data_IF_384642131856
#
_entry.id   IF_384642131856
#
_cell.length_a   1.000
_cell.length_b   1.000
_cell.length_c   1.000
_cell.angle_alpha   90.00
_cell.angle_beta   90.00
_cell.angle_gamma   90.00
#
_symmetry.space_group_name_H-M   'P 1'
#
loop_
_entity.id
_entity.type
_entity.pdbx_description
1 polymer ?
#
# COMPACT_ATOMS: atom_id res chain seq x y z
N UNK A 1 -61.07 2.55 19.93
CA UNK A 1 -59.90 3.42 19.47
C UNK A 1 -58.89 3.19 19.49
N UNK A 2 -58.19 3.29 18.53
CA UNK A 2 -56.54 2.64 17.86
C UNK A 2 -55.84 3.39 18.26
N UNK A 3 -54.77 2.69 18.58
CA UNK A 3 -53.33 3.16 19.09
C UNK A 3 -52.42 3.56 17.53
N UNK A 4 -52.38 4.44 18.19
CA UNK A 4 -51.37 5.07 17.08
C UNK A 4 -49.72 4.80 16.65
N UNK A 5 -49.72 4.46 15.91
CA UNK A 5 -48.43 3.67 15.42
C UNK A 5 -47.33 4.95 14.80
N UNK A 6 -46.90 5.58 15.43
CA UNK A 6 -45.87 7.35 15.06
C UNK A 6 -45.03 6.25 14.73
N UNK A 7 -43.81 5.97 14.07
CA UNK A 7 -42.59 5.97 13.42
C UNK A 7 -41.69 6.05 14.11
N UNK A 8 -40.70 5.46 13.84
CA UNK A 8 -38.91 5.27 14.81
C UNK A 8 -38.00 5.81 13.67
N UNK A 9 -38.33 6.70 13.24
CA UNK A 9 -37.73 7.63 12.01
C UNK A 9 -36.75 8.90 12.40
N UNK A 10 -37.60 9.52 13.02
CA UNK A 10 -37.22 11.00 13.24
C UNK A 10 -36.27 11.35 14.68
N UNK A 11 -36.40 10.38 15.43
CA UNK A 11 -35.36 10.83 16.39
C UNK A 11 -33.52 10.42 16.27
N UNK A 12 -33.43 9.50 15.40
CA UNK A 12 -32.23 9.04 14.75
C UNK A 12 -31.63 10.58 13.69
N UNK A 13 -32.63 11.40 12.85
CA UNK A 13 -32.17 12.38 12.49
C UNK A 13 -31.48 14.06 13.25
N UNK A 14 -32.07 13.89 13.87
CA UNK A 14 -31.47 14.79 15.25
C UNK A 14 -30.26 14.76 15.68
N UNK A 15 -30.06 13.29 16.00
CA UNK A 15 -29.04 12.91 16.47
C UNK A 15 -27.88 12.74 15.80
N UNK A 16 -27.63 12.90 14.43
CA UNK A 16 -26.95 12.95 13.13
C UNK A 16 -26.61 14.50 12.71
N UNK A 17 -27.48 15.27 13.07
CA UNK A 17 -27.32 16.87 12.95
C UNK A 17 -26.32 17.31 14.29
N UNK A 18 -26.31 16.59 15.34
CA UNK A 18 -25.28 17.13 16.37
C UNK A 18 -24.25 16.82 16.44
N UNK A 19 -23.76 15.73 15.62
CA UNK A 19 -22.59 15.30 15.60
C UNK A 19 -21.82 15.76 14.60
N UNK A 20 -22.83 16.57 13.29
CA UNK A 20 -22.04 17.62 12.28
C UNK A 20 -21.76 18.71 13.35
N UNK A 21 -22.04 18.91 14.24
CA UNK A 21 -21.69 20.75 14.71
C UNK A 21 -20.55 20.12 15.72
N UNK A 22 -20.40 19.72 16.81
CA UNK A 22 -18.45 19.25 17.48
C UNK A 22 -17.29 18.16 16.33
N UNK A 23 -17.32 18.69 15.06
CA UNK A 23 -16.45 17.91 14.54
C UNK A 23 -15.17 18.75 14.54
N UNK A 24 -14.63 18.57 15.48
CA UNK A 24 -12.94 19.35 15.79
C UNK A 24 -12.69 18.14 14.94
N UNK A 25 -11.84 18.93 14.03
CA UNK A 25 -10.77 18.70 12.63
C UNK A 25 -10.85 17.30 11.96
N UNK A 26 -11.12 16.61 12.19
CA UNK A 26 -11.76 14.83 11.53
C UNK A 26 -12.05 14.71 10.75
N UNK A 27 -13.21 15.53 10.65
CA UNK A 27 -14.20 15.10 9.98
C UNK A 27 -15.08 15.37 8.33
N UNK A 28 -13.37 15.44 7.67
CA UNK A 28 -12.94 15.71 5.77
C UNK A 28 -12.88 14.98 5.26
N UNK A 29 -11.81 14.13 6.13
CA UNK A 29 -11.75 12.48 5.29
C UNK A 29 -13.28 11.54 4.88
N UNK A 30 -14.49 11.55 5.44
CA UNK A 30 -15.28 10.79 5.06
C UNK A 30 -15.86 10.99 3.76
N UNK A 31 -16.14 12.70 3.40
CA UNK A 31 -16.64 13.08 2.40
C UNK A 31 -15.62 12.56 1.31
N UNK A 32 -14.18 13.15 1.26
CA UNK A 32 -13.17 12.77 0.02
C UNK A 32 -13.25 11.00 -0.07
N UNK A 33 -13.53 10.45 0.51
CA UNK A 33 -13.79 8.86 0.44
C UNK A 33 -15.08 8.28 -0.47
N UNK A 34 -15.57 9.14 -0.03
CA UNK A 34 -17.93 8.89 -1.01
C UNK A 34 -17.29 9.69 -2.33
N UNK A 35 -16.63 10.53 -2.72
CA UNK A 35 -16.21 11.42 -4.02
C UNK A 35 -15.29 10.40 -4.69
N UNK A 36 -14.28 9.59 -4.33
CA UNK A 36 -13.14 8.70 -5.01
C UNK A 36 -13.92 7.75 -5.66
N UNK A 37 -15.62 7.04 -5.01
CA UNK A 37 -15.85 5.65 -5.42
C UNK A 37 -16.82 5.76 -6.29
N UNK A 38 -17.25 7.02 -6.98
CA UNK A 38 -18.25 7.42 -8.20
C UNK A 38 -17.81 7.78 -9.54
N UNK A 39 -16.67 7.80 -9.87
CA UNK A 39 -15.85 7.88 -10.85
C UNK A 39 -15.05 6.75 -11.77
N UNK A 40 -15.62 5.88 -12.20
CA UNK A 40 -14.93 4.87 -13.58
C UNK A 40 -15.77 3.90 -13.79
N UNK A 41 -17.06 3.98 -14.16
CA UNK A 41 -17.49 2.90 -15.37
C UNK A 41 -17.96 3.86 -16.54
N UNK A 42 -17.25 3.63 -17.54
CA UNK A 42 -17.48 3.94 -18.87
C UNK A 42 -16.10 4.44 -20.04
N UNK A 43 -15.30 3.71 -20.32
CA UNK A 43 -14.52 4.05 -21.72
C UNK A 43 -14.54 2.55 -22.58
N UNK A 44 -14.98 2.62 -23.52
CA UNK A 44 -14.96 1.00 -23.92
C UNK A 44 -14.64 1.41 -25.69
N UNK A 45 -13.64 0.55 -26.42
CA UNK A 45 -13.18 0.65 -27.80
C UNK A 45 -11.94 -0.01 -27.56
N UNK A 46 -11.23 -0.85 -29.01
CA UNK A 46 -12.18 -2.08 -29.60
C UNK A 46 -11.22 -2.39 -30.02
N UNK A 47 -11.09 -3.83 -30.50
CA UNK A 47 -10.49 -4.81 -31.61
C UNK A 47 -9.01 -5.27 -31.64
N UNK A 48 -8.95 -6.37 -31.68
CA UNK A 48 -7.99 -7.79 -32.20
C UNK A 48 -7.18 -7.42 -33.55
N UNK A 49 -6.53 -8.24 -34.28
CA UNK A 49 -6.08 -9.86 -34.20
C UNK A 49 -4.61 -10.31 -34.40
N UNK A 50 -4.06 -11.42 -34.08
CA UNK A 50 -3.44 -12.53 -34.62
C UNK A 50 -2.01 -12.14 -35.30
N UNK A 51 -1.14 -13.33 -35.03
CA UNK A 51 -0.56 -13.99 -35.89
C UNK A 51 0.56 -15.02 -34.86
N UNK A 52 0.60 -16.15 -35.19
CA UNK A 52 1.54 -17.18 -34.31
C UNK A 52 3.10 -17.42 -34.98
N UNK A 53 3.93 -18.29 -34.21
CA UNK A 53 4.66 -19.12 -34.52
C UNK A 53 6.25 -19.41 -34.44
N UNK A 54 6.29 -20.10 -33.24
CA UNK A 54 8.28 -20.70 -33.39
C UNK A 54 9.34 -20.55 -32.93
N UNK A 55 9.97 -20.71 -32.45
CA UNK A 55 10.90 -21.87 -32.23
C UNK A 55 11.29 -22.37 -30.66
N UNK A 56 11.81 -23.78 -30.56
CA UNK A 56 12.68 -23.82 -28.88
C UNK A 56 14.22 -23.18 -28.85
N UNK A 57 14.59 -23.34 -27.85
CA UNK A 57 15.95 -23.59 -27.34
C UNK A 57 15.88 -23.59 -26.04
N UNK A 58 15.80 -25.10 -25.87
CA UNK A 58 16.28 -25.78 -24.31
C UNK A 58 17.55 -25.22 -23.53
N UNK A 59 17.23 -24.24 -22.79
CA UNK A 59 18.75 -24.48 -21.49
C UNK A 59 17.89 -24.28 -19.78
N UNK A 60 18.03 -25.65 -19.20
CA UNK A 60 18.13 -26.06 -17.84
C UNK A 60 18.04 -25.08 -17.13
N UNK A 61 17.10 -25.68 -16.02
CA UNK A 61 16.55 -25.87 -14.55
C UNK A 61 17.52 -24.57 -13.51
N UNK A 62 16.45 -24.03 -13.37
CA UNK A 62 16.72 -23.85 -11.65
C UNK A 62 15.14 -23.59 -11.67
N UNK A 63 14.64 -24.77 -11.08
CA UNK A 63 13.37 -24.25 -9.63
C UNK A 63 12.71 -23.39 -9.45
N UNK A 64 11.86 -22.76 -10.84
CA UNK A 64 11.15 -21.30 -10.14
C UNK A 64 10.29 -21.98 -9.00
N UNK A 65 11.44 -20.98 -7.55
CA UNK A 65 10.68 -20.96 -6.64
C UNK A 65 8.87 -20.84 -7.12
N UNK A 66 7.97 -21.34 -6.74
CA UNK A 66 6.28 -21.20 -7.57
C UNK A 66 5.67 -20.56 -6.03
N UNK A 67 6.59 -19.88 -5.23
CA UNK A 67 6.18 -18.92 -4.25
C UNK A 67 5.55 -17.58 -4.36
N UNK A 68 4.35 -17.23 -4.18
CA UNK A 68 4.11 -15.90 -4.66
C UNK A 68 5.31 -14.81 -4.03
N UNK A 69 5.46 -13.64 -4.67
CA UNK A 69 6.60 -12.56 -4.52
C UNK A 69 6.13 -12.22 -2.88
N UNK A 70 6.88 -12.44 -1.91
CA UNK A 70 6.92 -11.47 -0.44
C UNK A 70 7.17 -10.16 -0.15
N UNK A 71 6.37 -9.60 -0.10
CA UNK A 71 6.54 -8.40 0.05
C UNK A 71 6.03 -8.01 1.97
N UNK A 72 6.69 -7.20 2.20
CA UNK A 72 7.02 -6.32 3.42
C UNK A 72 6.17 -4.78 3.70
N UNK A 73 4.88 -4.78 4.69
CA UNK A 73 4.75 -3.39 4.14
C UNK A 73 4.92 -2.99 6.05
N UNK A 74 5.51 -1.83 6.21
CA UNK A 74 5.99 -1.23 7.55
C UNK A 74 5.66 0.16 7.72
N UNK A 75 4.39 0.08 8.54
CA UNK A 75 3.99 1.32 9.18
C UNK A 75 3.11 1.30 10.66
N UNK A 76 3.29 2.74 11.07
CA UNK A 76 2.98 2.30 12.50
C UNK A 76 2.08 2.63 13.18
N UNK A 77 0.87 3.18 11.65
CA UNK A 77 -0.56 2.93 12.12
C UNK A 77 -1.15 1.71 11.56
N UNK A 78 -1.86 1.31 12.39
CA UNK A 78 -2.95 -0.02 11.78
C UNK A 78 -4.04 0.16 10.84
N UNK A 79 -4.38 1.51 10.62
CA UNK A 79 -5.02 1.46 9.81
C UNK A 79 -4.55 1.18 8.47
N UNK A 80 -3.57 2.18 7.77
CA UNK A 80 -2.52 2.43 6.84
C UNK A 80 -1.40 0.48 6.78
N UNK A 81 -1.46 -0.09 7.45
CA UNK A 81 -0.82 -1.11 7.54
C UNK A 81 -2.23 -2.40 6.63
N UNK A 82 -3.29 -2.06 7.09
CA UNK A 82 -4.29 -3.47 6.71
C UNK A 82 -4.42 -2.57 5.29
N UNK A 83 -4.66 -1.73 5.19
CA UNK A 83 -5.58 -0.84 3.86
C UNK A 83 -3.90 -1.61 2.88
N UNK A 84 -3.11 -0.98 2.71
CA UNK A 84 -1.61 -1.26 2.19
C UNK A 84 -1.47 -2.69 1.68
N UNK A 85 -2.03 -3.83 3.28
CA UNK A 85 -1.85 -5.29 3.27
C UNK A 85 -2.75 -5.73 2.52
N UNK A 86 -4.14 -5.44 2.60
CA UNK A 86 -5.31 -5.73 1.87
C UNK A 86 -5.26 -5.90 0.50
N UNK A 87 -4.44 -4.36 0.15
CA UNK A 87 -4.68 -3.69 -1.66
C UNK A 87 -3.84 -5.00 -2.57
N UNK A 88 -2.55 -5.39 -1.51
CA UNK A 88 -1.88 -6.14 -1.62
C UNK A 88 -1.76 -7.89 -2.15
N UNK A 89 -2.45 -7.60 -1.10
CA UNK A 89 -3.50 -8.92 -0.92
C UNK A 89 -3.93 -9.68 -2.58
N UNK A 90 -5.09 -8.24 -2.70
CA UNK A 90 -6.06 -8.39 -3.31
C UNK A 90 -5.18 -8.53 -4.99
N UNK A 91 -4.23 -8.02 -4.97
CA UNK A 91 -3.03 -8.70 -6.41
C UNK A 91 -2.10 -9.46 -6.67
N UNK A 92 -2.91 -10.62 -5.59
CA UNK A 92 -2.14 -12.01 -5.47
C UNK A 92 -0.79 -12.25 -4.67
N UNK A 93 -0.06 -11.10 -3.86
CA UNK A 93 1.26 -11.04 -3.26
C UNK A 93 0.37 -11.49 -2.01
N UNK A 94 1.83 -12.31 -1.11
CA UNK A 94 2.21 -12.65 -0.23
C UNK A 94 2.71 -11.48 0.95
N UNK A 95 2.19 -10.49 1.66
CA UNK A 95 1.77 -9.91 2.49
C UNK A 95 2.52 -9.93 3.75
N UNK A 96 3.60 -9.53 4.75
CA UNK A 96 3.67 -9.34 5.85
C UNK A 96 3.25 -7.87 6.21
N UNK A 97 2.90 -7.87 7.41
CA UNK A 97 3.35 -6.37 7.68
C UNK A 97 4.08 -6.26 9.74
N UNK A 98 4.67 -5.12 9.33
CA UNK A 98 5.48 -4.69 10.46
C UNK A 98 4.91 -3.46 11.19
N UNK A 99 4.62 -3.20 12.10
CA UNK A 99 4.77 -1.90 13.29
C UNK A 99 5.76 -0.81 13.33
N UNK A 100 7.00 -1.32 13.24
CA UNK A 100 7.75 -0.50 13.32
C UNK A 100 9.26 -0.95 12.76
N UNK A 101 10.37 0.12 12.55
CA UNK A 101 11.60 -0.28 11.80
C UNK A 101 11.95 -1.54 12.50
N UNK A 102 11.94 -1.23 13.95
CA UNK A 102 12.82 -2.75 14.48
C UNK A 102 11.79 -3.80 14.07
N UNK A 103 11.19 -4.05 14.23
CA UNK A 103 9.77 -5.00 13.81
C UNK A 103 10.82 -5.59 12.25
N UNK A 104 10.15 -4.86 11.05
CA UNK A 104 11.08 -4.84 9.63
C UNK A 104 12.53 -5.30 9.54
N UNK A 105 13.31 -4.81 10.70
CA UNK A 105 14.87 -5.25 10.27
C UNK A 105 15.01 -7.08 10.89
N UNK A 106 13.73 -7.25 12.16
CA UNK A 106 14.06 -8.57 12.23
C UNK A 106 13.49 -9.61 11.42
N UNK A 107 12.08 -9.32 10.68
CA UNK A 107 11.55 -10.21 9.53
C UNK A 107 12.83 -9.92 8.76
N UNK A 108 13.32 -9.20 8.00
CA UNK A 108 14.42 -9.37 7.11
C UNK A 108 15.66 -10.05 7.41
N UNK A 109 15.81 -10.55 8.44
CA UNK A 109 16.93 -11.14 8.66
C UNK A 109 16.46 -12.93 8.90
N UNK A 110 15.33 -13.17 9.28
CA UNK A 110 14.47 -14.34 9.48
C UNK A 110 14.36 -14.90 7.80
N UNK A 111 13.88 -13.75 6.63
CA UNK A 111 13.54 -14.43 5.27
C UNK A 111 13.90 -12.93 4.50
N UNK A 112 13.79 -13.51 2.89
CA UNK A 112 14.05 -12.24 2.26
C UNK A 112 12.58 -12.32 1.81
N UNK A 113 12.72 -10.98 1.79
CA UNK A 113 11.65 -9.95 0.78
C UNK A 113 11.92 -9.45 -1.11
N UNK A 114 10.66 -9.47 -1.61
CA UNK A 114 10.98 -8.86 -3.02
C UNK A 114 11.09 -7.70 -2.97
N UNK A 115 10.22 -6.80 -2.18
CA UNK A 115 9.93 -5.97 -1.97
C UNK A 115 9.65 -5.55 -0.57
N UNK A 116 9.95 -4.20 0.01
CA UNK A 116 9.52 -3.46 1.10
C UNK A 116 9.03 -2.56 0.91
N UNK A 117 7.80 -2.01 1.42
CA UNK A 117 6.87 -0.77 1.42
C UNK A 117 7.36 -0.56 3.40
N UNK A 118 8.22 1.12 2.79
CA UNK A 118 8.19 1.72 4.37
C UNK A 118 7.94 2.99 4.71
N UNK A 119 7.09 3.23 5.73
CA UNK A 119 6.95 4.63 6.33
C UNK A 119 7.39 5.46 6.81
N UNK A 120 7.88 6.37 5.79
CA UNK A 120 9.26 7.54 6.49
C UNK A 120 8.67 7.57 7.86
N UNK A 121 7.69 8.23 8.35
CA UNK A 121 7.22 8.80 9.93
C UNK A 121 6.82 7.82 10.50
N UNK A 122 7.83 6.88 11.66
CA UNK A 122 7.24 6.34 12.72
C UNK A 122 8.04 7.06 14.14
N UNK A 123 7.01 6.44 15.04
CA UNK A 123 8.39 6.81 16.30
C UNK A 123 9.52 6.09 16.25
N UNK A 124 10.11 6.84 16.84
CA UNK A 124 11.37 5.81 17.54
C UNK A 124 12.29 5.93 16.70
N UNK A 125 12.45 4.37 16.00
CA UNK A 125 13.37 4.31 14.57
C UNK A 125 12.08 4.74 13.54
N UNK A 126 12.91 5.72 12.66
CA UNK A 126 12.13 6.42 11.70
C UNK A 126 12.56 5.14 10.16
N UNK A 127 11.64 5.48 8.97
CA UNK A 127 11.72 5.00 7.93
C UNK A 127 13.10 5.08 6.85
N UNK A 128 13.75 6.04 7.54
CA UNK A 128 15.24 6.90 6.43
C UNK A 128 16.05 5.42 7.55
N UNK A 129 16.14 6.19 8.80
CA UNK A 129 17.30 5.04 9.62
C UNK A 129 17.22 3.22 9.19
N UNK A 130 15.98 3.18 8.77
CA UNK A 130 15.53 1.80 9.15
C UNK A 130 16.16 1.43 7.72
N UNK A 131 16.25 2.29 6.91
CA UNK A 131 16.78 1.66 5.53
C UNK A 131 18.07 1.53 5.59
N UNK A 132 18.80 2.52 6.13
CA UNK A 132 19.81 2.52 6.40
C UNK A 132 20.58 1.39 6.98
N UNK A 133 19.47 0.74 8.25
CA UNK A 133 19.99 -0.39 9.30
C UNK A 133 20.10 -1.40 7.89
N UNK A 134 19.22 -1.78 7.29
CA UNK A 134 19.04 -2.67 5.98
C UNK A 134 19.91 -2.82 4.84
N UNK A 135 20.36 -1.47 4.91
CA UNK A 135 21.27 -1.47 3.56
C UNK A 135 23.07 -2.23 3.88
N UNK A 136 22.96 -1.86 4.95
CA UNK A 136 23.91 -2.21 5.98
C UNK A 136 24.01 -3.82 6.27
N UNK A 137 22.43 -4.50 5.90
CA UNK A 137 22.69 -6.43 5.86
C UNK A 137 22.78 -6.82 4.53
N UNK A 138 23.80 -8.08 4.03
CA UNK A 138 23.86 -8.65 3.03
C UNK A 138 22.69 -8.68 2.23
N UNK A 139 21.65 -9.51 3.32
CA UNK A 139 20.44 -10.00 3.13
C UNK A 139 19.27 -9.02 1.34
N UNK A 140 19.58 -7.57 2.54
CA UNK A 140 18.32 -6.75 1.87
C UNK A 140 19.62 -5.73 1.30
N UNK A 141 20.62 -5.75 1.00
CA UNK A 141 21.61 -4.53 0.26
C UNK A 141 21.11 -4.37 -1.16
N UNK A 142 20.25 -5.27 -1.98
CA UNK A 142 19.68 -4.86 -2.98
C UNK A 142 18.48 -5.11 -3.16
N UNK A 143 17.71 -5.24 -2.05
CA UNK A 143 15.92 -5.17 -1.98
C UNK A 143 15.40 -3.87 -2.42
N UNK A 144 14.63 -3.75 -2.99
CA UNK A 144 13.61 -2.51 -3.33
C UNK A 144 12.96 -2.22 -1.91
N UNK A 145 13.85 -1.09 -1.74
CA UNK A 145 12.67 -0.05 -0.46
C UNK A 145 11.99 0.73 -1.07
N UNK A 146 10.92 0.86 -0.83
CA UNK A 146 9.46 2.04 -1.87
C UNK A 146 8.95 2.75 -0.44
N UNK A 147 9.48 3.87 -0.53
CA UNK A 147 9.26 5.16 0.72
C UNK A 147 7.84 4.70 0.68
N UNK A 148 6.69 4.99 1.69
CA UNK A 148 5.28 5.40 2.13
C UNK A 148 5.40 6.91 2.82
N UNK A 149 5.03 7.69 2.19
CA UNK A 149 5.46 9.42 2.09
C UNK A 149 3.58 10.04 2.31
N UNK A 150 3.51 10.66 3.28
CA UNK A 150 2.42 11.62 3.42
C UNK A 150 2.56 13.19 2.95
N UNK A 151 3.48 13.51 2.60
CA UNK A 151 3.58 14.68 2.17
C UNK A 151 4.45 14.67 0.28
N UNK A 152 4.25 15.76 -0.66
CA UNK A 152 4.21 15.83 -2.00
C UNK A 152 5.82 16.10 -2.17
N UNK A 153 6.46 14.70 -2.51
CA UNK A 153 7.47 14.56 -4.01
C UNK A 153 8.71 15.60 -3.88
N UNK A 154 9.01 16.65 -3.61
CA UNK A 154 9.75 17.47 -3.45
C UNK A 154 11.01 17.48 -2.11
N UNK A 155 10.64 17.62 -0.86
CA UNK A 155 11.70 17.63 0.20
C UNK A 155 11.74 16.57 0.59
N UNK A 156 11.10 15.65 0.12
CA UNK A 156 11.68 14.13 0.61
C UNK A 156 12.47 13.33 -0.02
N UNK A 157 12.66 13.94 -1.47
CA UNK A 157 13.09 12.98 -2.75
C UNK A 157 14.67 12.49 -2.32
N UNK A 158 14.98 14.07 -2.49
CA UNK A 158 16.84 13.95 -1.60
C UNK A 158 16.83 12.67 -0.65
N UNK A 159 16.24 13.36 0.52
CA UNK A 159 16.31 12.02 1.71
C UNK A 159 16.36 11.08 1.38
N UNK A 160 15.29 10.65 0.24
CA UNK A 160 14.72 9.08 0.37
C UNK A 160 15.99 8.48 -0.55
N UNK A 161 16.40 9.42 -1.56
CA UNK A 161 17.87 8.88 -2.01
C UNK A 161 18.54 8.97 -1.37
N UNK A 162 19.09 9.76 -0.48
CA UNK A 162 20.48 9.44 0.64
C UNK A 162 20.23 8.36 1.57
N UNK A 163 19.29 8.21 1.91
CA UNK A 163 18.82 6.87 2.80
C UNK A 163 18.90 5.77 1.88
N UNK A 164 18.86 5.62 0.68
CA UNK A 164 18.55 4.48 -0.47
C UNK A 164 17.96 4.00 -0.41
N UNK A 165 16.80 4.62 -0.43
CA UNK A 165 15.41 4.01 -1.15
C UNK A 165 15.38 4.02 -2.25
N UNK A 166 14.60 3.34 -3.36
CA UNK A 166 14.31 2.96 -4.64
C UNK A 166 13.48 3.78 -5.04
N UNK A 167 11.93 4.19 -4.69
CA UNK A 167 11.10 4.79 -5.34
C UNK A 167 10.00 5.04 -3.77
N UNK A 168 9.12 6.12 -4.25
CA UNK A 168 8.16 6.64 -3.32
C UNK A 168 6.86 6.55 -3.43
N UNK A 169 6.10 6.49 -2.82
CA UNK A 169 4.72 6.09 -3.01
C UNK A 169 3.92 7.34 -1.93
N UNK A 170 2.89 8.39 -2.23
CA UNK A 170 2.32 9.57 -1.46
C UNK A 170 1.07 8.71 -1.01
N UNK A 171 0.72 8.65 0.09
CA UNK A 171 -0.14 8.29 0.96
C UNK A 171 -1.41 9.19 0.64
N UNK A 172 -2.66 9.16 0.78
CA UNK A 172 -3.22 8.02 0.51
C UNK A 172 -3.41 7.10 -0.41
N UNK A 173 -2.95 5.58 -0.48
CA UNK A 173 -2.82 5.02 -1.08
C UNK A 173 -3.87 4.61 -2.20
N UNK A 174 -3.11 4.53 -3.69
CA UNK A 174 -3.96 4.17 -4.81
C UNK A 174 -3.58 2.88 -5.58
N UNK A 175 -4.71 2.13 -5.36
CA UNK A 175 -4.46 0.77 -6.39
C UNK A 175 -3.63 0.80 -7.71
N UNK A 176 -3.81 2.20 -8.26
CA UNK A 176 -2.73 2.02 -9.83
C UNK A 176 -1.52 2.25 -9.60
N UNK A 177 -1.13 3.09 -7.91
CA UNK A 177 0.16 3.58 -8.13
C UNK A 177 0.61 2.75 -7.64
N UNK A 178 0.26 1.84 -6.78
CA UNK A 178 0.99 0.55 -6.11
C UNK A 178 0.71 -0.35 -7.18
N UNK A 179 0.06 -0.83 -7.84
CA UNK A 179 0.44 -1.54 -8.79
C UNK A 179 1.18 -1.27 -10.09
N UNK A 180 1.73 -0.21 -10.57
CA UNK A 180 2.42 0.62 -11.12
C UNK A 180 3.67 0.18 -10.55
N UNK A 181 3.81 0.74 -9.40
CA UNK A 181 5.49 0.88 -8.93
C UNK A 181 5.67 -0.83 -8.48
N UNK A 182 5.00 -1.57 -7.97
CA UNK A 182 5.30 -3.36 -8.06
C UNK A 182 5.46 -3.84 -9.73
N UNK A 183 5.39 -3.34 -10.50
CA UNK A 183 5.09 -3.92 -12.25
C UNK A 183 6.79 -3.01 -12.60
N UNK A 184 7.17 -2.18 -11.44
CA UNK A 184 8.83 -1.81 -12.12
C UNK A 184 9.62 -2.73 -10.89
N UNK A 185 9.34 -3.02 -9.78
CA UNK A 185 10.31 -3.52 -8.87
C UNK A 185 9.99 -4.98 -8.34
N UNK A 186 8.77 -5.87 -8.48
CA UNK A 186 8.54 -6.82 -8.63
C UNK A 186 8.93 -7.78 -10.17
N UNK A 187 9.86 -8.35 -10.68
CA UNK A 187 10.36 -8.94 -11.60
C UNK A 187 9.50 -9.83 -11.80
N UNK A 188 9.03 -10.89 -13.01
CA UNK A 188 8.52 -12.04 -12.53
C UNK A 188 9.43 -12.81 -12.38
#
# INVERSE_FOLDING_TARGET
MVADIRQPGEQFIQSAAQYLASATAGSLFLIILLIAARRNVSEKAAIQPAAQATSNACSELSSADNNPPALLVVDDNPVNRMVAGEMLQQLGYQVDTADSGRLCIRYCREKPYNVIFMDCNMPGMDGFSTTEALRRLPKTRSTPIIALTANTLSEHKDKCLEAGMNDYIAKPFNRKKLQSTLARWVTP
#
